data_IF_356380032700
#
_entry.id   IF_356380032700
#
_cell.length_a   1.000
_cell.length_b   1.000
_cell.length_c   1.000
_cell.angle_alpha   90.00
_cell.angle_beta   90.00
_cell.angle_gamma   90.00
#
_symmetry.space_group_name_H-M   'P 1'
#
loop_
_entity.id
_entity.type
_entity.pdbx_description
1 polymer ?
#
# COMPACT_ATOMS: atom_id res chain seq x y z
N UNK A 1 3.72 6.45 -1.62
CA UNK A 1 3.74 6.56 -0.47
C UNK A 1 3.92 5.00 0.05
N UNK A 2 3.55 4.15 0.90
CA UNK A 2 3.87 2.72 1.70
C UNK A 2 2.56 2.20 1.04
N UNK A 3 2.07 1.08 1.09
CA UNK A 3 0.74 0.21 0.66
C UNK A 3 0.44 -0.63 1.99
N UNK A 4 -0.37 -0.64 2.44
CA UNK A 4 -1.02 -0.85 3.74
C UNK A 4 -2.66 -1.87 3.68
N UNK A 5 -3.17 -2.69 4.42
CA UNK A 5 -3.37 -3.29 4.14
C UNK A 5 -4.90 -3.20 5.41
N UNK A 6 -5.47 -3.60 5.93
CA UNK A 6 -6.51 -3.38 6.83
C UNK A 6 -7.52 -4.65 6.15
N UNK A 7 -7.76 -5.62 7.10
CA UNK A 7 -9.01 -7.02 7.48
C UNK A 7 -9.43 -6.62 8.00
N UNK A 8 -10.89 -6.23 8.28
CA UNK A 8 -11.90 -6.31 8.92
C UNK A 8 -12.46 -7.35 9.34
N UNK A 9 -12.85 -8.55 10.31
CA UNK A 9 -13.12 -9.85 10.53
C UNK A 9 -14.58 -9.50 10.94
N UNK A 10 -14.52 -8.42 11.71
CA UNK A 10 -15.79 -7.61 12.09
C UNK A 10 -16.10 -6.44 12.40
N UNK A 11 -17.31 -5.87 12.13
CA UNK A 11 -17.70 -4.77 11.56
C UNK A 11 -17.93 -3.87 12.62
N UNK A 12 -18.21 -4.72 13.58
CA UNK A 12 -19.35 -3.95 15.13
C UNK A 12 -18.01 -4.06 16.28
N UNK A 13 -17.01 -4.67 16.19
CA UNK A 13 -15.47 -4.95 16.99
C UNK A 13 -13.80 -4.36 15.85
N UNK A 14 -13.94 -3.14 16.87
CA UNK A 14 -12.79 -2.54 16.26
C UNK A 14 -11.45 -3.49 16.77
N UNK A 15 -11.57 -4.03 17.59
CA UNK A 15 -9.89 -4.76 18.01
C UNK A 15 -9.93 -5.77 17.77
N UNK A 16 -10.87 -6.66 16.64
CA UNK A 16 -10.60 -7.44 15.81
C UNK A 16 -10.15 -7.37 14.02
N UNK A 17 -9.96 -5.73 13.91
CA UNK A 17 -9.15 -5.48 12.32
C UNK A 17 -7.84 -5.94 12.60
N UNK A 18 -7.65 -6.24 11.36
CA UNK A 18 -5.52 -6.38 11.12
C UNK A 18 -5.07 -5.21 10.64
N UNK A 19 -4.61 -5.06 11.22
CA UNK A 19 -3.55 -3.48 9.55
C UNK A 19 -2.11 -3.74 10.02
N UNK A 20 -1.49 -3.59 9.05
CA UNK A 20 0.16 -3.62 8.44
C UNK A 20 0.01 -2.85 7.24
N UNK A 21 1.18 -2.42 7.00
CA UNK A 21 1.81 -2.68 5.71
C UNK A 21 2.54 -3.76 4.82
N UNK A 22 2.62 -3.11 3.82
CA UNK A 22 2.40 -4.71 3.10
C UNK A 22 3.40 -4.55 1.64
N UNK A 23 3.80 -2.80 1.84
CA UNK A 23 5.17 -2.80 1.01
C UNK A 23 5.40 -1.63 0.30
N UNK A 24 5.99 -1.61 -1.20
CA UNK A 24 5.95 0.33 -1.21
C UNK A 24 4.58 -0.04 -2.00
N UNK A 25 3.98 1.31 -1.88
CA UNK A 25 3.08 1.45 -2.61
C UNK A 25 3.93 2.41 -4.20
N UNK A 26 3.57 3.53 -4.66
CA UNK A 26 3.89 4.42 -5.80
C UNK A 26 5.43 5.22 -5.52
N UNK A 27 5.48 4.98 -4.17
CA UNK A 27 7.05 5.83 -3.63
C UNK A 27 8.02 5.54 -4.22
N UNK A 28 8.41 4.15 -4.90
CA UNK A 28 9.42 3.99 -5.67
C UNK A 28 9.07 4.20 -6.86
N UNK A 29 8.39 4.27 -7.70
CA UNK A 29 7.69 4.86 -9.47
C UNK A 29 7.97 6.38 -9.01
N UNK A 30 7.21 6.92 -7.75
CA UNK A 30 7.40 8.51 -8.08
C UNK A 30 8.87 8.92 -8.32
N UNK A 31 9.78 8.35 -7.13
CA UNK A 31 11.45 8.38 -6.81
C UNK A 31 11.60 8.32 -7.88
N UNK A 32 11.61 7.54 -8.93
CA UNK A 32 12.45 7.48 -9.69
C UNK A 32 11.68 8.46 -11.27
N UNK A 33 10.31 8.73 -11.18
CA UNK A 33 9.96 8.94 -12.37
C UNK A 33 10.42 11.11 -11.81
N UNK A 34 10.67 11.51 -10.47
CA UNK A 34 11.56 12.30 -10.08
C UNK A 34 12.81 12.74 -10.36
N UNK A 35 13.43 11.68 -10.28
CA UNK A 35 14.93 11.58 -10.53
C UNK A 35 15.21 11.72 -12.05
N UNK A 36 14.72 11.66 -12.88
CA UNK A 36 14.36 11.19 -14.38
C UNK A 36 14.19 12.08 -15.19
N UNK A 37 13.07 12.93 -14.63
CA UNK A 37 12.12 13.81 -15.29
C UNK A 37 11.76 14.96 -14.28
N UNK A 38 10.96 16.16 -15.31
CA UNK A 38 10.44 16.94 -14.52
C UNK A 38 9.09 16.80 -13.68
N UNK A 39 8.49 15.20 -13.84
CA UNK A 39 7.23 15.22 -13.46
C UNK A 39 7.15 14.52 -12.26
N UNK A 40 6.37 14.19 -11.22
CA UNK A 40 5.94 14.65 -9.91
C UNK A 40 5.55 12.56 -9.39
N UNK A 41 5.15 12.43 -10.76
CA UNK A 41 4.64 11.00 -10.52
C UNK A 41 4.37 10.31 -11.86
N UNK A 42 4.09 9.42 -11.95
CA UNK A 42 3.24 8.53 -13.21
C UNK A 42 2.08 8.69 -13.35
N UNK A 43 1.48 9.59 -13.95
CA UNK A 43 -0.30 10.07 -14.24
C UNK A 43 -0.86 8.92 -14.61
N UNK A 44 -1.62 8.24 -14.40
CA UNK A 44 -2.21 7.21 -14.95
C UNK A 44 -1.80 5.92 -15.33
N UNK A 45 -0.19 5.79 -15.16
CA UNK A 45 0.01 4.71 -15.38
C UNK A 45 0.90 4.64 -16.61
N UNK A 46 1.08 5.89 -17.26
CA UNK A 46 1.26 6.18 -18.44
C UNK A 46 2.59 6.32 -19.30
N UNK A 47 3.86 6.25 -18.51
CA UNK A 47 5.13 5.91 -18.04
C UNK A 47 5.30 4.48 -18.29
N UNK A 48 4.69 3.57 -17.39
CA UNK A 48 4.71 2.51 -17.01
C UNK A 48 3.99 1.57 -18.40
N UNK A 49 3.06 2.39 -19.16
CA UNK A 49 2.55 1.59 -20.04
C UNK A 49 3.25 1.32 -21.53
N UNK A 50 4.09 2.53 -20.96
CA UNK A 50 5.37 2.50 -22.79
C UNK A 50 6.49 1.67 -22.55
N UNK A 51 7.07 1.84 -21.33
CA UNK A 51 8.20 0.73 -21.42
C UNK A 51 8.01 -0.28 -21.42
N UNK A 52 9.60 -1.14 -21.23
CA UNK A 52 9.26 -2.82 -21.31
C UNK A 52 9.89 -3.27 -19.88
N UNK A 53 9.56 -3.63 -18.98
CA UNK A 53 10.15 -4.55 -17.85
C UNK A 53 11.42 -5.34 -18.02
N UNK A 54 12.38 -4.71 -17.64
CA UNK A 54 13.92 -5.53 -17.57
C UNK A 54 13.62 -6.97 -16.47
N UNK A 55 13.55 -8.18 -17.29
CA UNK A 55 13.08 -9.50 -16.41
C UNK A 55 14.43 -9.45 -15.58
N UNK A 56 15.51 -9.50 -15.94
CA UNK A 56 16.61 -10.00 -15.34
C UNK A 56 17.11 -8.88 -13.62
N UNK A 57 16.63 -7.73 -13.95
CA UNK A 57 16.54 -6.72 -12.85
C UNK A 57 15.28 -7.46 -12.18
N UNK A 58 14.48 -7.46 -12.69
CA UNK A 58 13.16 -7.46 -11.88
C UNK A 58 13.12 -9.11 -10.72
N UNK A 59 13.87 -9.67 -11.81
CA UNK A 59 14.05 -11.33 -10.86
C UNK A 59 14.76 -11.21 -9.78
N UNK A 60 15.60 -10.33 -10.11
CA UNK A 60 17.14 -10.42 -9.08
C UNK A 60 16.31 -9.27 -7.51
N UNK A 61 15.82 -8.51 -7.83
CA UNK A 61 14.84 -7.85 -7.09
C UNK A 61 13.87 -8.45 -5.80
N UNK A 62 13.40 -9.05 -6.81
CA UNK A 62 12.17 -10.46 -6.21
C UNK A 62 13.11 -10.33 -4.97
N UNK A 63 14.12 -11.51 -5.52
CA UNK A 63 14.83 -12.82 -5.00
C UNK A 63 15.28 -12.18 -3.62
N UNK A 64 16.19 -10.76 -3.87
CA UNK A 64 16.60 -10.07 -2.87
C UNK A 64 15.60 -9.19 -2.04
N UNK A 65 14.59 -8.85 -2.30
CA UNK A 65 12.85 -8.23 -1.67
C UNK A 65 12.74 -9.49 -0.47
N UNK A 66 12.36 -10.78 -1.25
CA UNK A 66 11.59 -11.99 -0.04
C UNK A 66 12.39 -12.34 0.37
N UNK A 67 13.65 -12.61 0.04
CA UNK A 67 14.99 -13.24 1.07
C UNK A 67 15.56 -12.67 2.20
N UNK A 68 15.07 -11.19 2.21
CA UNK A 68 15.56 -10.47 3.56
C UNK A 68 14.43 -10.89 4.64
N UNK A 69 15.11 -10.86 6.09
CA UNK A 69 14.17 -11.42 7.21
C UNK A 69 13.17 -10.43 7.60
N UNK A 70 12.62 -9.11 6.40
CA UNK A 70 11.55 -8.50 6.64
C UNK A 70 10.16 -9.00 7.10
N UNK A 71 9.91 -9.62 7.16
CA UNK A 71 8.67 -10.19 7.37
C UNK A 71 8.07 -10.23 8.82
N UNK A 72 9.10 -9.57 9.41
CA UNK A 72 8.65 -9.27 11.10
C UNK A 72 8.21 -7.67 11.15
N UNK A 73 8.60 -6.77 10.24
CA UNK A 73 8.25 -5.49 10.43
C UNK A 73 6.93 -5.41 9.86
N UNK A 74 6.29 -4.57 10.68
CA UNK A 74 4.69 -3.75 10.97
C UNK A 74 4.23 -2.86 10.53
N UNK A 75 5.18 -2.16 10.02
CA UNK A 75 5.17 -0.84 9.76
C UNK A 75 6.82 -0.54 8.89
N UNK A 76 6.42 0.28 7.52
CA UNK A 76 8.01 0.79 7.00
C UNK A 76 7.88 1.91 6.35
N UNK A 77 9.07 2.25 6.30
CA UNK A 77 9.41 4.02 5.82
C UNK A 77 9.09 4.19 4.32
N UNK A 78 9.43 4.80 3.48
CA UNK A 78 9.83 5.20 2.12
C UNK A 78 11.19 4.89 2.31
N UNK A 79 12.40 4.97 2.97
CA UNK A 79 13.34 4.79 2.93
C UNK A 79 13.86 3.35 3.16
N UNK A 80 13.07 2.32 3.38
CA UNK A 80 13.08 0.82 3.69
C UNK A 80 13.48 0.46 2.44
N UNK A 81 13.11 1.03 1.17
CA UNK A 81 12.90 0.71 -0.32
C UNK A 81 14.08 1.33 -1.02
N UNK A 82 14.91 0.71 -1.68
CA UNK A 82 15.68 1.36 -2.48
C UNK A 82 15.41 0.72 -4.46
N UNK A 83 15.69 2.52 -4.90
CA UNK A 83 15.80 2.39 -6.58
C UNK A 83 16.65 1.82 -7.29
N UNK A 84 17.86 1.51 -6.78
CA UNK A 84 19.43 1.41 -7.09
C UNK A 84 19.62 0.47 -8.02
N UNK A 85 18.17 -0.65 -8.17
CA UNK A 85 18.47 -1.59 -8.84
C UNK A 85 17.98 -1.44 -10.36
N UNK A 86 17.20 -0.47 -10.47
CA UNK A 86 17.02 0.16 -12.21
C UNK A 86 17.91 1.24 -12.27
N UNK A 87 19.00 1.66 -11.73
CA UNK A 87 19.65 2.29 -12.26
C UNK A 87 20.18 2.21 -13.71
N UNK A 88 20.62 2.69 -14.62
CA UNK A 88 20.66 2.88 -16.15
C UNK A 88 19.73 2.61 -16.97
N UNK A 89 18.28 1.92 -16.54
CA UNK A 89 17.36 1.96 -17.32
C UNK A 89 17.10 3.17 -18.12
N UNK A 90 16.51 3.25 -19.04
CA UNK A 90 15.18 4.49 -19.69
C UNK A 90 14.14 4.69 -18.42
N UNK A 91 14.07 6.31 -18.50
CA UNK A 91 12.66 6.29 -17.60
C UNK A 91 11.29 5.53 -17.76
N UNK A 92 11.20 5.39 -18.59
CA UNK A 92 9.89 4.03 -19.07
C UNK A 92 9.80 3.30 -18.54
N UNK A 93 10.98 2.55 -18.98
CA UNK A 93 11.71 0.94 -18.57
C UNK A 93 11.67 0.97 -17.14
N UNK A 94 12.45 1.93 -16.53
CA UNK A 94 12.98 1.86 -15.21
C UNK A 94 11.14 2.26 -14.65
N UNK A 95 10.48 3.12 -14.87
CA UNK A 95 8.97 2.75 -13.94
C UNK A 95 8.34 1.70 -14.60
N UNK A 96 8.02 0.94 -15.52
CA UNK A 96 7.69 0.09 -15.80
C UNK A 96 8.08 -1.36 -15.11
N UNK A 97 9.20 -1.36 -14.88
CA UNK A 97 10.00 -2.28 -13.92
C UNK A 97 9.70 -2.36 -12.62
N UNK A 98 9.79 -1.14 -11.63
CA UNK A 98 9.35 -0.77 -10.57
C UNK A 98 8.16 -0.79 -10.45
N UNK A 99 7.00 -0.62 -11.69
CA UNK A 99 6.08 -1.13 -11.47
C UNK A 99 5.45 -2.20 -11.25
N UNK A 100 5.90 -3.23 -11.93
CA UNK A 100 6.01 -4.63 -11.51
C UNK A 100 6.11 -5.40 -10.83
N UNK A 101 7.65 -4.73 -10.16
CA UNK A 101 8.23 -5.08 -8.68
C UNK A 101 6.71 -4.91 -7.75
N UNK A 102 6.80 -3.61 -7.34
CA UNK A 102 5.66 -3.23 -6.69
C UNK A 102 4.12 -3.91 -6.64
N UNK A 103 3.67 -4.34 -7.89
CA UNK A 103 2.53 -4.83 -8.11
C UNK A 103 2.86 -6.41 -7.28
N UNK A 104 4.15 -7.24 -7.45
CA UNK A 104 4.26 -8.23 -7.14
C UNK A 104 4.15 -9.01 -5.76
N UNK A 105 4.82 -7.25 -4.96
CA UNK A 105 4.95 -7.50 -4.02
C UNK A 105 3.31 -7.29 -2.87
N UNK A 106 2.68 -6.42 -3.54
CA UNK A 106 1.33 -5.91 -3.21
C UNK A 106 0.52 -7.17 -2.95
N UNK A 107 0.81 -8.38 -4.47
CA UNK A 107 0.26 -9.27 -4.63
C UNK A 107 0.24 -10.43 -3.78
N UNK A 108 1.52 -10.58 -3.77
CA UNK A 108 1.95 -12.00 -2.20
C UNK A 108 1.50 -11.64 -1.26
N UNK A 109 1.77 -10.18 -0.74
CA UNK A 109 1.53 -9.84 0.72
C UNK A 109 0.00 -9.87 0.73
N UNK A 110 -1.39 -9.53 -0.19
CA UNK A 110 -2.05 -9.71 0.43
C UNK A 110 -2.62 -11.27 0.49
N UNK A 111 -2.40 -11.57 -0.77
CA UNK A 111 -2.60 -13.35 -0.80
C UNK A 111 -2.53 -13.93 0.24
N UNK A 112 -1.15 -13.53 0.90
CA UNK A 112 -0.30 -13.88 2.18
C UNK A 112 -1.47 -13.74 3.03
N UNK A 113 -1.69 -12.59 3.58
CA UNK A 113 -2.30 -12.08 4.60
C UNK A 113 -3.96 -12.48 4.49
N UNK A 114 -4.74 -12.63 3.31
CA UNK A 114 -5.79 -13.10 2.94
C UNK A 114 -5.68 -14.75 3.61
N UNK A 115 -4.84 -15.41 2.88
CA UNK A 115 -4.70 -16.86 3.69
C UNK A 115 -4.70 -16.76 5.10
N UNK A 116 -3.64 -15.98 5.52
CA UNK A 116 -3.31 -16.26 7.05
C UNK A 116 -4.66 -15.58 7.89
N UNK A 117 -5.80 -15.18 7.30
CA UNK A 117 -6.88 -13.93 8.52
C UNK A 117 -7.80 -15.22 8.32
N UNK A 118 -8.23 -16.19 7.90
CA UNK A 118 -9.11 -17.54 7.86
C UNK A 118 -10.48 -17.25 7.35
N UNK A 119 -10.08 -15.38 7.00
CA UNK A 119 -11.58 -14.93 6.49
C UNK A 119 -11.61 -15.18 5.11
N UNK A 120 -13.35 -15.16 4.99
CA UNK A 120 -13.43 -15.74 2.93
C UNK A 120 -13.57 -13.99 2.74
N UNK A 121 -12.46 -13.29 1.97
CA UNK A 121 -12.53 -12.22 1.36
C UNK A 121 -12.87 -12.40 -0.20
N UNK A 122 -13.46 -11.50 -0.58
CA UNK A 122 -14.07 -11.60 -2.04
C UNK A 122 -13.85 -10.21 -2.76
N UNK A 123 -14.17 -9.58 -2.20
CA UNK A 123 -13.71 -7.56 -2.42
C UNK A 123 -12.66 -6.86 -1.62
N UNK A 124 -11.95 -6.56 -1.89
CA UNK A 124 -10.96 -5.68 -1.47
C UNK A 124 -11.42 -4.30 -2.11
N UNK A 125 -10.89 -3.29 -1.15
CA UNK A 125 -11.58 -1.76 -1.78
C UNK A 125 -10.59 -0.86 -1.47
N UNK A 126 -9.77 -0.29 -2.61
CA UNK A 126 -8.75 0.14 -3.03
C UNK A 126 -8.96 1.49 -2.44
N UNK A 127 -8.26 2.35 -1.65
CA UNK A 127 -7.75 3.81 -1.67
C UNK A 127 -6.58 4.67 -1.70
N UNK A 128 -6.59 5.71 -1.93
CA UNK A 128 -4.88 6.10 -1.68
C UNK A 128 -4.82 6.62 -3.47
N UNK A 129 -3.57 7.46 -3.40
CA UNK A 129 -2.79 8.07 -4.98
C UNK A 129 -2.80 6.32 -6.36
N UNK A 130 -2.23 5.56 -5.42
CA UNK A 130 -2.36 4.43 -5.79
C UNK A 130 -3.36 3.42 -6.66
N UNK A 131 -4.68 4.11 -6.18
CA UNK A 131 -5.61 3.53 -7.12
C UNK A 131 -5.78 3.67 -8.44
N UNK A 132 -5.27 5.15 -8.62
CA UNK A 132 -5.23 5.70 -9.65
C UNK A 132 -4.61 5.45 -10.82
N UNK A 133 -3.05 4.97 -10.69
CA UNK A 133 -2.32 3.94 -11.69
C UNK A 133 -2.91 3.05 -11.84
N UNK A 134 -3.36 3.23 -13.23
CA UNK A 134 -4.01 1.66 -13.80
C UNK A 134 -3.17 0.55 -14.31
N UNK A 135 -1.91 0.99 -14.30
CA UNK A 135 -0.97 -0.34 -15.08
C UNK A 135 -0.92 -1.33 -13.58
N UNK A 136 -0.41 -0.22 -12.57
CA UNK A 136 -0.22 -1.09 -10.96
C UNK A 136 -1.57 -1.61 -10.82
N UNK A 137 -2.94 -1.04 -10.82
CA UNK A 137 -4.20 -2.02 -10.53
C UNK A 137 -4.20 -3.38 -11.64
N UNK A 138 -3.69 -3.32 -12.87
CA UNK A 138 -3.96 -4.58 -13.73
C UNK A 138 -3.08 -5.18 -12.85
N UNK A 139 -1.57 -5.12 -12.78
CA UNK A 139 -0.45 -6.04 -12.29
C UNK A 139 -0.96 -6.47 -11.19
N UNK A 140 -1.57 -6.27 -9.96
CA UNK A 140 -1.92 -6.57 -8.86
C UNK A 140 -3.02 -7.26 -8.81
N UNK A 141 -3.89 -7.34 -10.46
CA UNK A 141 -5.47 -7.94 -10.30
C UNK A 141 -4.41 -9.19 -11.24
N UNK A 142 -3.91 -9.15 -11.69
CA UNK A 142 -3.22 -10.32 -12.80
C UNK A 142 -2.50 -11.39 -11.56
N UNK A 143 -1.63 -11.10 -10.63
CA UNK A 143 -1.23 -11.26 -9.43
C UNK A 143 -1.87 -12.10 -8.37
N UNK A 144 -3.70 -11.76 -8.04
CA UNK A 144 -3.99 -12.22 -7.64
C UNK A 144 -5.52 -13.23 -7.81
N UNK A 145 -5.71 -13.90 -6.92
CA UNK A 145 -6.67 -15.11 -7.28
C UNK A 145 -7.79 -14.31 -8.22
N UNK A 146 -8.26 -15.30 -9.44
CA UNK A 146 -9.48 -14.33 -9.77
C UNK A 146 -10.79 -14.24 -9.41
N UNK A 147 -11.08 -15.05 -8.32
CA UNK A 147 -12.10 -15.16 -7.40
C UNK A 147 -12.32 -13.60 -6.66
N UNK A 148 -11.08 -12.71 -6.07
CA UNK A 148 -10.85 -11.85 -5.84
C UNK A 148 -11.34 -10.56 -6.26
N UNK A 149 -12.21 -9.25 -6.19
CA UNK A 149 -12.50 -8.38 -7.10
C UNK A 149 -11.80 -7.25 -5.83
N UNK A 150 -10.79 -6.43 -6.99
CA UNK A 150 -10.46 -5.28 -6.76
C UNK A 150 -11.83 -3.95 -7.61
N UNK A 151 -11.76 -3.52 -6.12
CA UNK A 151 -12.83 -2.12 -6.51
C UNK A 151 -12.26 -0.90 -5.83
N UNK A 152 -13.13 -0.26 -6.31
CA UNK A 152 -12.44 1.89 -5.96
C UNK A 152 -13.28 2.30 -4.54
N UNK A 153 -12.79 2.90 -3.77
CA UNK A 153 -14.01 3.15 -2.82
C UNK A 153 -14.65 4.00 -3.39
N UNK A 154 -13.89 4.93 -4.35
CA UNK A 154 -15.33 6.02 -5.11
C UNK A 154 -16.45 5.41 -5.51
N UNK A 155 -16.50 4.21 -5.76
CA UNK A 155 -17.85 2.91 -6.59
C UNK A 155 -18.44 3.24 -5.14
N UNK A 156 -18.15 3.15 -3.66
CA UNK A 156 -19.19 3.40 -3.12
C UNK A 156 -18.88 4.78 -2.52
N UNK A 157 -19.21 6.12 -3.29
CA UNK A 157 -19.35 7.37 -2.80
C UNK A 157 -18.58 8.28 -1.90
N UNK A 158 -17.74 7.01 -1.67
CA UNK A 158 -16.08 7.78 -0.26
C UNK A 158 -15.36 8.25 -1.58
N UNK A 159 -14.88 10.01 -1.59
CA UNK A 159 -14.02 10.51 -2.06
C UNK A 159 -12.39 9.38 -1.77
N UNK A 160 -11.36 8.69 -2.21
CA UNK A 160 -10.86 7.73 -2.18
C UNK A 160 -9.46 8.64 -1.88
N UNK A 161 -9.30 9.89 -2.42
CA UNK A 161 -8.37 11.44 -2.23
C UNK A 161 -8.46 11.73 -0.75
N UNK A 162 -9.69 11.79 0.18
CA UNK A 162 -10.26 12.38 1.45
C UNK A 162 -10.16 11.09 2.69
N UNK A 163 -9.93 9.98 2.06
CA UNK A 163 -9.82 8.83 3.03
C UNK A 163 -8.74 9.06 4.27
N UNK A 164 -7.38 9.34 4.35
CA UNK A 164 -6.73 9.60 5.14
C UNK A 164 -6.98 11.21 5.91
N UNK A 165 -7.53 11.97 5.39
CA UNK A 165 -8.23 13.23 6.08
C UNK A 165 -9.50 12.90 6.78
N UNK A 166 -10.19 12.39 6.74
CA UNK A 166 -11.59 11.67 7.35
C UNK A 166 -11.12 10.81 8.34
N UNK A 167 -10.01 9.94 8.18
CA UNK A 167 -9.39 9.22 9.50
C UNK A 167 -8.81 9.60 10.50
N UNK A 168 -8.08 10.84 10.00
CA UNK A 168 -7.43 11.82 10.96
C UNK A 168 -8.63 12.53 11.99
N UNK A 169 -9.83 13.23 11.38
CA UNK A 169 -10.54 13.91 11.61
C UNK A 169 -11.42 12.85 12.60
N UNK A 170 -11.72 11.17 12.37
CA UNK A 170 -11.98 10.65 13.22
C UNK A 170 -11.22 10.54 14.49
N UNK A 171 -10.03 9.76 14.34
CA UNK A 171 -9.14 9.87 15.37
C UNK A 171 -9.47 11.35 16.31
N UNK A 172 -9.02 12.16 15.43
CA UNK A 172 -9.06 13.34 16.69
C UNK A 172 -10.31 13.40 17.41
N UNK A 173 -11.80 13.21 16.88
CA UNK A 173 -12.62 13.28 17.40
C UNK A 173 -12.95 11.84 18.56
N UNK A 174 -12.36 10.96 17.99
CA UNK A 174 -12.07 9.75 18.89
C UNK A 174 -11.22 10.08 20.65
N UNK A 175 -9.62 10.95 20.09
CA UNK A 175 -9.33 11.20 21.02
C UNK A 175 -10.02 12.47 22.48
N UNK A 176 -10.37 13.27 21.56
CA UNK A 176 -11.12 14.40 22.45
C UNK A 176 -12.00 13.60 23.31
N UNK A 177 -12.87 12.80 22.85
CA UNK A 177 -13.78 11.85 23.64
C UNK A 177 -13.29 10.72 24.24
N UNK A 178 -12.05 10.40 24.66
CA UNK A 178 -10.48 10.11 25.63
C UNK A 178 -11.11 8.37 24.79
N UNK A 179 -11.70 7.83 24.02
CA UNK A 179 -11.58 6.74 23.29
C UNK A 179 -10.32 5.90 22.57
N UNK A 180 -9.98 4.75 22.85
CA UNK A 180 -9.09 4.58 22.11
C UNK A 180 -8.84 5.02 20.61
N UNK A 181 -7.72 4.83 20.02
CA UNK A 181 -7.22 5.32 18.80
C UNK A 181 -6.40 4.92 18.42
N UNK A 182 -6.04 3.64 18.97
CA UNK A 182 -4.39 2.54 18.82
C UNK A 182 -4.99 1.24 19.75
N UNK A 183 -4.88 0.23 18.85
CA UNK A 183 -5.18 -1.32 19.25
C UNK A 183 -3.84 -2.40 19.18
N UNK A 184 -3.92 -3.22 20.00
CA UNK A 184 -2.78 -4.54 19.64
C UNK A 184 -2.62 -4.83 18.03
N UNK A 185 -3.76 -5.44 17.69
CA UNK A 185 -4.24 -5.61 16.07
C UNK A 185 -3.71 -4.64 14.90
N UNK A 186 -3.72 -3.26 15.56
CA UNK A 186 -3.18 -2.47 14.63
C UNK A 186 -2.24 -1.61 14.51
N UNK A 187 -1.91 -1.46 15.68
CA UNK A 187 -0.23 -0.22 15.69
C UNK A 187 0.80 -1.51 16.34
N UNK A 188 0.41 -2.62 17.11
CA UNK A 188 0.79 -3.30 18.01
C UNK A 188 1.51 -2.85 19.27
N UNK A 189 0.70 -1.66 19.41
CA UNK A 189 0.66 -1.18 21.01
C UNK A 189 0.39 -2.78 21.81
N UNK A 190 0.36 -1.98 23.41
CA UNK A 190 0.06 -3.12 24.47
C UNK A 190 -1.15 -3.47 25.00
N UNK A 191 -1.84 -2.17 25.43
CA UNK A 191 -3.06 -2.37 25.52
C UNK A 191 -3.86 -1.26 24.16
N UNK A 192 -5.45 -1.28 24.39
CA UNK A 192 -6.22 -0.52 23.82
C UNK A 192 -5.85 1.45 24.38
N UNK A 193 -5.17 2.20 23.17
CA UNK A 193 -4.32 3.79 23.86
C UNK A 193 -5.21 4.96 23.09
N UNK A 194 -5.46 5.61 23.77
CA UNK A 194 -6.36 6.98 23.40
C UNK A 194 -4.37 7.71 23.11
N UNK A 195 -5.05 9.12 22.72
CA UNK A 195 -3.66 9.66 22.22
C UNK A 195 -4.15 10.76 21.51
N UNK A 196 -3.05 11.41 21.55
CA UNK A 196 -3.24 13.26 20.90
C UNK A 196 -3.44 14.07 22.19
N UNK A 197 -3.00 15.58 21.81
CA UNK A 197 -3.55 16.35 22.90
C UNK A 197 -4.19 17.75 21.83
N UNK A 198 -4.73 18.67 23.20
CA UNK A 198 -5.52 19.42 22.34
C UNK A 198 -4.93 20.69 22.85
N UNK A 199 -4.64 21.25 21.79
CA UNK A 199 -4.24 22.55 22.07
C UNK A 199 -5.03 23.37 21.70
N UNK A 200 -5.27 24.19 22.86
CA UNK A 200 -6.39 25.52 22.48
C UNK A 200 -4.99 26.81 22.45
N UNK A 201 -5.90 27.74 21.55
CA UNK A 201 -5.46 28.94 21.04
C UNK A 201 -5.51 29.82 22.54
#
# INVERSE_FOLDING_TARGET
GISNITIVKDKENLSKLLSKDIGPGNCLIDTWVRKNSNKKFDYDGNLASIGTKNEIIFEQAQELYFNRNNKKKLSFDTNDFDISFVRGLSLEDGVTTLTDFTASIISEELSSSIKSSKVKIENILLSGGGRKNKVLLKKIREGLSPHIKLKLIDDYNVDGDFIESQAFAFLAIRSIQKLPISFPSTTGCKTASTGGKLIKN
#
